data_IF_095348067556
#
_entry.id   IF_095348067556
#
_cell.length_a   1.000
_cell.length_b   1.000
_cell.length_c   1.000
_cell.angle_alpha   90.00
_cell.angle_beta   90.00
_cell.angle_gamma   90.00
#
_symmetry.space_group_name_H-M   'P 1'
#
loop_
_entity.id
_entity.type
_entity.pdbx_description
1 polymer ?
#
# COMPACT_ATOMS: atom_id res chain seq x y z
N UNK A 1 35.22 13.62 12.39
CA UNK A 1 35.56 11.79 12.20
C UNK A 1 34.55 11.38 11.57
N UNK A 2 34.31 10.29 10.75
CA UNK A 2 33.69 9.58 10.30
C UNK A 2 33.13 8.29 10.83
N UNK A 3 31.84 7.91 11.26
CA UNK A 3 32.08 6.62 11.65
C UNK A 3 31.14 5.65 10.31
N UNK A 4 31.85 4.95 9.90
CA UNK A 4 31.44 4.05 8.85
C UNK A 4 31.21 2.51 9.53
N UNK A 5 29.55 2.46 9.55
CA UNK A 5 29.44 1.23 9.88
C UNK A 5 29.38 0.17 8.83
N UNK A 6 30.18 -0.36 8.98
CA UNK A 6 30.03 -1.43 7.93
C UNK A 6 28.97 -2.83 8.03
N UNK A 7 27.71 -2.82 7.31
CA UNK A 7 27.10 -3.76 7.90
C UNK A 7 27.06 -5.44 7.45
N UNK A 8 28.07 -6.09 8.12
CA UNK A 8 28.08 -7.87 7.51
C UNK A 8 27.50 -8.00 7.10
N UNK A 9 26.97 -8.69 5.63
CA UNK A 9 26.34 -9.86 5.23
C UNK A 9 27.15 -11.13 5.57
N UNK A 10 26.40 -12.27 6.11
CA UNK A 10 26.48 -13.17 6.54
C UNK A 10 26.18 -14.36 5.19
N UNK A 11 26.62 -14.53 4.32
CA UNK A 11 26.56 -15.58 3.22
C UNK A 11 27.06 -17.08 4.30
N UNK A 12 25.77 -18.09 4.19
CA UNK A 12 25.66 -19.44 4.76
C UNK A 12 25.81 -19.74 3.17
N UNK A 13 27.42 -19.94 3.58
CA UNK A 13 27.36 -21.15 1.99
C UNK A 13 27.26 -23.03 2.70
N UNK A 14 26.37 -23.00 2.31
CA UNK A 14 26.01 -25.25 2.85
C UNK A 14 26.62 -25.57 1.99
N UNK A 15 28.36 -26.18 1.72
CA UNK A 15 28.32 -27.09 0.79
C UNK A 15 28.16 -28.31 1.47
N UNK A 16 27.57 -29.33 1.05
CA UNK A 16 27.12 -30.93 0.84
C UNK A 16 28.03 -31.29 -0.19
N UNK A 17 28.78 -31.91 0.14
CA UNK A 17 29.85 -33.35 -0.42
C UNK A 17 28.43 -34.17 -0.68
N UNK A 18 28.52 -34.88 -1.46
CA UNK A 18 27.92 -36.06 -2.07
C UNK A 18 28.35 -37.51 -1.54
N UNK A 19 27.23 -38.33 -1.90
CA UNK A 19 27.69 -39.78 -1.78
C UNK A 19 26.54 -40.00 -2.69
N UNK A 20 26.74 -41.23 -4.11
CA UNK A 20 25.90 -41.64 -4.67
C UNK A 20 25.13 -42.78 -3.88
N UNK A 21 24.07 -43.15 -4.15
CA UNK A 21 23.53 -44.65 -4.51
C UNK A 21 21.72 -44.22 -4.80
N UNK A 22 21.49 -44.76 -6.06
CA UNK A 22 20.57 -44.89 -6.67
C UNK A 22 18.70 -44.75 -5.86
N UNK A 23 17.90 -43.81 -6.71
CA UNK A 23 16.80 -44.00 -7.14
C UNK A 23 15.34 -43.87 -6.17
N UNK A 24 14.82 -42.80 -5.86
CA UNK A 24 13.49 -42.33 -6.27
C UNK A 24 13.26 -41.25 -6.70
N UNK A 25 12.09 -40.79 -7.81
CA UNK A 25 12.22 -39.39 -7.84
C UNK A 25 10.86 -39.29 -7.22
N UNK A 26 10.63 -37.79 -6.14
CA UNK A 26 9.26 -37.47 -6.38
C UNK A 26 9.63 -36.42 -4.69
N UNK A 27 8.47 -35.70 -5.00
CA UNK A 27 8.37 -34.71 -3.73
C UNK A 27 8.73 -33.80 -3.19
N UNK A 28 9.94 -32.88 -3.65
CA UNK A 28 10.56 -32.36 -2.63
C UNK A 28 10.30 -31.00 -2.79
N UNK A 29 9.44 -30.51 -4.26
CA UNK A 29 9.61 -29.08 -4.60
C UNK A 29 8.17 -28.53 -4.82
N UNK A 30 7.31 -29.11 -4.32
CA UNK A 30 5.47 -28.67 -3.85
C UNK A 30 5.38 -28.14 -2.57
N UNK A 31 6.14 -28.98 -1.36
CA UNK A 31 5.99 -28.45 -0.21
C UNK A 31 6.38 -27.08 0.69
N UNK A 32 7.65 -26.49 -0.01
CA UNK A 32 8.25 -24.74 0.18
C UNK A 32 7.13 -24.05 -0.59
N UNK A 33 6.36 -24.24 -1.72
CA UNK A 33 5.53 -23.15 -2.40
C UNK A 33 4.33 -23.10 -1.76
N UNK A 34 3.84 -24.36 -1.15
CA UNK A 34 2.32 -24.43 -0.25
C UNK A 34 2.86 -23.65 1.06
N UNK A 35 3.83 -23.86 1.83
CA UNK A 35 4.30 -23.38 3.22
C UNK A 35 3.96 -21.53 3.03
N UNK A 36 4.18 -21.10 1.99
CA UNK A 36 5.23 -19.66 1.83
C UNK A 36 3.46 -18.84 1.06
N UNK A 37 2.68 -19.65 0.57
CA UNK A 37 1.29 -19.76 0.20
C UNK A 37 0.62 -19.74 1.08
N UNK A 38 0.56 -20.31 2.20
CA UNK A 38 -0.18 -20.40 3.47
C UNK A 38 -0.08 -19.47 4.62
N UNK A 39 0.92 -18.87 4.63
CA UNK A 39 1.44 -17.84 5.10
C UNK A 39 1.16 -16.56 5.13
N UNK A 40 1.08 -15.84 3.57
CA UNK A 40 0.80 -15.07 3.13
C UNK A 40 -1.07 -14.66 2.88
N UNK A 41 -1.68 -15.46 3.04
CA UNK A 41 -3.32 -15.62 2.52
C UNK A 41 -3.79 -15.51 4.47
N UNK A 42 -3.49 -14.85 5.11
CA UNK A 42 -3.70 -14.64 6.50
C UNK A 42 -4.60 -13.37 6.92
N UNK A 43 -5.01 -13.59 7.99
CA UNK A 43 -5.70 -12.55 8.59
C UNK A 43 -4.47 -11.53 9.19
N UNK A 44 -3.58 -12.14 9.98
CA UNK A 44 -2.57 -11.66 10.19
C UNK A 44 -1.15 -10.89 9.72
N UNK A 45 -1.35 -11.37 8.28
CA UNK A 45 -0.83 -10.95 6.99
C UNK A 45 -1.26 -9.61 6.64
N UNK A 46 -2.66 -9.56 6.63
CA UNK A 46 -3.02 -8.65 5.96
C UNK A 46 -3.18 -7.27 6.99
N UNK A 47 -3.23 -7.42 8.39
CA UNK A 47 -3.52 -6.46 9.38
C UNK A 47 -1.94 -6.14 9.73
N UNK A 48 -0.50 -6.99 9.28
CA UNK A 48 0.55 -6.36 9.46
C UNK A 48 0.99 -5.49 8.38
N UNK A 49 -0.06 -5.62 7.23
CA UNK A 49 0.52 -5.14 6.13
C UNK A 49 -0.11 -3.44 5.98
N UNK A 50 -1.47 -3.39 6.78
CA UNK A 50 -2.34 -2.15 7.32
C UNK A 50 -1.35 -1.36 8.14
N UNK A 51 -0.96 -2.17 9.14
CA UNK A 51 0.60 -1.47 9.84
C UNK A 51 1.20 -0.56 9.78
N UNK A 52 2.01 -1.52 8.57
CA UNK A 52 3.53 -0.92 7.75
C UNK A 52 3.39 0.48 6.45
N UNK A 53 1.64 0.31 6.25
CA UNK A 53 1.57 1.65 5.52
C UNK A 53 1.35 2.68 6.66
N UNK A 54 0.94 2.53 7.61
CA UNK A 54 1.27 3.77 8.82
C UNK A 54 2.38 4.03 9.12
N UNK A 55 3.08 3.35 9.73
CA UNK A 55 4.89 2.95 10.17
C UNK A 55 5.59 3.59 9.15
N UNK A 56 5.10 3.67 7.88
CA UNK A 56 6.08 4.09 6.78
C UNK A 56 5.53 5.51 6.36
N UNK A 57 4.29 5.77 6.69
CA UNK A 57 4.30 6.98 6.67
C UNK A 57 4.38 7.98 7.53
N UNK A 58 4.46 7.49 8.98
CA UNK A 58 4.88 8.32 10.21
C UNK A 58 6.39 8.46 9.73
N UNK A 59 7.15 7.72 9.55
CA UNK A 59 8.88 7.72 9.07
C UNK A 59 8.99 8.75 7.77
N UNK A 60 8.04 8.66 6.98
CA UNK A 60 8.06 9.90 5.70
C UNK A 60 8.16 10.95 6.50
N UNK A 61 7.05 11.16 7.03
CA UNK A 61 6.96 12.89 8.24
C UNK A 61 7.85 13.18 8.79
N UNK A 62 8.40 12.00 9.69
CA UNK A 62 9.29 12.49 10.30
C UNK A 62 11.01 12.86 9.86
N UNK A 63 11.48 11.87 8.78
CA UNK A 63 12.24 12.11 8.29
C UNK A 63 12.18 12.29 6.56
N UNK A 64 11.31 13.06 6.25
CA UNK A 64 11.47 13.73 4.63
C UNK A 64 12.63 12.80 3.94
N UNK A 65 12.68 12.54 2.97
CA UNK A 65 14.10 12.31 2.12
C UNK A 65 13.29 11.75 0.19
N UNK A 66 13.95 13.03 -0.27
CA UNK A 66 13.00 12.86 -1.66
C UNK A 66 13.24 11.54 -2.41
N UNK A 67 14.53 10.59 -1.98
CA UNK A 67 14.74 9.55 -2.68
C UNK A 67 14.29 8.37 -2.26
N UNK A 68 13.26 8.48 -0.99
CA UNK A 68 12.44 7.60 -0.78
C UNK A 68 11.21 7.14 -1.20
N UNK A 69 11.06 6.14 -1.98
CA UNK A 69 9.63 5.80 -2.51
C UNK A 69 8.22 6.68 -1.85
N UNK A 70 7.36 6.52 -2.92
CA UNK A 70 6.36 6.86 -2.25
C UNK A 70 5.13 5.79 -1.50
N UNK A 71 4.42 6.08 -1.01
CA UNK A 71 3.66 5.30 0.00
C UNK A 71 2.61 4.59 -1.22
N UNK A 72 2.26 5.49 -1.92
CA UNK A 72 1.44 4.93 -3.53
C UNK A 72 2.29 3.79 -4.12
N UNK A 73 3.70 3.91 -4.60
CA UNK A 73 4.52 2.92 -5.03
C UNK A 73 4.97 1.88 -4.47
N UNK A 74 5.01 1.75 -2.92
CA UNK A 74 5.35 1.09 -1.70
C UNK A 74 4.07 -0.50 -1.81
N UNK A 75 2.79 0.46 -1.66
CA UNK A 75 1.56 -0.06 -1.45
C UNK A 75 0.86 -0.05 -1.81
N UNK A 76 0.48 0.78 -2.62
CA UNK A 76 -0.66 1.06 -3.97
C UNK A 76 -0.49 -0.47 -4.51
N UNK A 77 -1.89 -1.08 -5.38
CA UNK A 77 -1.19 -1.96 -6.80
C UNK A 77 -1.33 -1.49 -7.95
N UNK A 78 -0.86 -2.01 -8.59
CA UNK A 78 -0.01 -1.35 -10.12
C UNK A 78 -1.46 -0.83 -11.20
N UNK A 79 -2.68 -0.95 -10.68
CA UNK A 79 -3.81 0.01 -11.33
C UNK A 79 -3.66 0.88 -10.59
N UNK A 80 -3.36 0.95 -9.15
CA UNK A 80 -3.80 2.19 -8.55
C UNK A 80 -2.69 2.95 -8.42
N UNK A 81 -1.46 2.67 -8.36
CA UNK A 81 -0.56 3.46 -9.05
C UNK A 81 -0.24 4.18 -10.70
N UNK A 82 -0.94 3.20 -11.85
CA UNK A 82 -1.12 3.90 -13.05
C UNK A 82 -2.17 4.79 -13.00
N UNK A 83 -3.30 4.52 -12.50
CA UNK A 83 -4.30 5.78 -12.21
C UNK A 83 -3.67 7.25 -11.60
N UNK A 84 -3.13 6.85 -10.27
CA UNK A 84 -2.53 8.32 -9.82
C UNK A 84 -1.80 8.89 -10.64
N UNK A 85 -0.85 7.95 -11.34
CA UNK A 85 0.21 8.75 -12.32
C UNK A 85 -0.64 9.47 -13.56
N UNK A 86 -1.68 9.21 -13.91
CA UNK A 86 -2.17 9.87 -14.49
C UNK A 86 -3.29 11.12 -14.22
N UNK A 87 -3.92 11.04 -13.29
CA UNK A 87 -4.17 11.98 -12.44
C UNK A 87 -2.92 13.29 -12.18
N UNK A 88 -1.96 12.83 -11.71
CA UNK A 88 -0.73 13.75 -11.58
C UNK A 88 -0.28 14.01 -13.11
N UNK A 89 -0.47 13.57 -14.09
CA UNK A 89 -0.05 14.17 -15.62
C UNK A 89 -1.12 15.17 -16.00
N UNK A 90 -2.45 14.70 -15.90
CA UNK A 90 -3.58 15.59 -15.51
C UNK A 90 -3.37 16.95 -15.19
N UNK A 91 -3.49 17.25 -13.77
CA UNK A 91 -3.30 18.25 -12.85
C UNK A 91 -1.63 18.66 -13.55
N UNK A 92 -0.73 18.49 -13.89
CA UNK A 92 0.76 19.32 -14.50
C UNK A 92 0.22 19.90 -15.97
N UNK A 93 -0.43 19.29 -16.64
CA UNK A 93 -0.84 19.64 -18.21
C UNK A 93 -2.05 20.46 -18.13
N UNK A 94 -3.10 20.23 -17.05
CA UNK A 94 -3.81 21.15 -17.24
C UNK A 94 -3.97 22.73 -16.28
N UNK A 95 -3.09 22.82 -15.49
CA UNK A 95 -3.12 23.61 -13.84
C UNK A 95 -4.36 24.02 -13.45
N UNK A 96 -5.20 22.43 -13.54
CA UNK A 96 -6.25 22.16 -12.64
C UNK A 96 -5.96 22.60 -11.14
N UNK A 97 -6.62 22.83 -10.09
CA UNK A 97 -6.64 22.52 -8.85
C UNK A 97 -6.57 21.08 -8.82
N UNK A 98 -5.29 20.16 -7.74
CA UNK A 98 -5.08 19.05 -8.24
C UNK A 98 -6.30 18.06 -7.78
N UNK A 99 -6.01 17.20 -7.89
CA UNK A 99 -7.43 15.59 -7.37
C UNK A 99 -7.75 15.63 -5.85
N UNK A 100 -6.07 15.76 -5.43
CA UNK A 100 -6.17 15.91 -3.97
C UNK A 100 -6.16 17.25 -3.23
N UNK A 101 -6.03 18.50 -4.21
CA UNK A 101 -6.44 19.33 -3.62
C UNK A 101 -7.96 20.18 -3.46
N UNK A 102 -8.75 19.49 -2.64
CA UNK A 102 -10.26 20.11 -2.06
C UNK A 102 -10.23 21.15 -1.40
N UNK A 103 -9.87 22.45 -1.83
CA UNK A 103 -9.92 24.13 -1.85
C UNK A 103 -9.51 24.53 -0.71
N UNK A 104 -10.03 24.88 0.26
CA UNK A 104 -9.65 26.05 1.40
C UNK A 104 -9.47 24.95 2.72
N UNK A 105 -9.70 23.56 2.38
CA UNK A 105 -9.32 22.67 3.19
C UNK A 105 -7.87 21.51 3.21
N UNK A 106 -7.44 21.90 2.31
CA UNK A 106 -6.39 21.35 1.77
C UNK A 106 -6.10 19.83 1.09
N UNK A 107 -4.98 19.52 0.67
CA UNK A 107 -4.85 18.41 0.13
C UNK A 107 -5.45 16.96 0.96
N UNK A 108 -6.61 16.39 0.25
CA UNK A 108 -6.61 14.59 1.07
C UNK A 108 -6.08 13.52 0.85
N UNK A 109 -5.47 13.57 1.96
CA UNK A 109 -4.35 12.17 1.78
C UNK A 109 -5.00 11.10 2.09
N UNK A 110 -5.20 9.87 0.71
CA UNK A 110 -6.17 9.42 0.57
C UNK A 110 -5.86 7.85 2.06
N UNK A 111 -4.75 8.02 1.89
CA UNK A 111 -3.97 7.02 3.07
C UNK A 111 -4.38 7.37 4.48
N UNK A 112 -4.19 8.55 4.80
CA UNK A 112 -4.76 9.14 6.33
C UNK A 112 -5.87 9.76 6.65
N UNK A 113 -6.95 9.94 5.17
CA UNK A 113 -7.83 10.88 4.90
C UNK A 113 -7.55 12.31 5.77
N UNK A 114 -7.99 13.21 7.08
CA UNK A 114 -7.89 14.25 7.80
C UNK A 114 -6.99 13.86 8.78
N UNK A 115 -6.14 13.12 8.70
CA UNK A 115 -5.64 12.28 10.51
C UNK A 115 -3.83 12.61 9.64
N UNK A 116 -3.27 13.64 10.24
CA UNK A 116 -2.13 14.16 10.49
C UNK A 116 -1.74 15.00 11.74
N UNK A 117 -2.00 15.05 12.88
CA UNK A 117 -1.62 15.34 13.80
C UNK A 117 -0.66 14.54 14.74
N UNK A 118 0.42 14.41 15.06
CA UNK A 118 1.07 13.50 15.59
C UNK A 118 1.53 12.23 14.63
N UNK A 119 1.79 10.77 15.81
CA UNK A 119 1.38 9.67 15.45
C UNK A 119 -0.27 9.10 14.89
N UNK A 120 0.41 8.92 13.72
CA UNK A 120 -1.05 8.31 12.40
C UNK A 120 -1.17 6.55 12.62
N UNK A 121 -1.77 6.30 13.51
CA UNK A 121 -2.25 4.70 13.35
C UNK A 121 -3.96 4.29 12.77
N UNK A 122 -3.47 2.73 12.41
CA UNK A 122 -4.79 1.98 11.94
C UNK A 122 -5.04 1.30 13.09
N UNK A 123 -6.48 1.95 13.83
CA UNK A 123 -7.41 0.72 15.27
C UNK A 123 -8.09 0.33 14.36
N UNK A 124 -8.69 -0.79 15.45
CA UNK A 124 -9.98 -1.32 15.00
C UNK A 124 -9.82 -2.09 14.01
N UNK A 125 -8.68 -2.49 13.50
CA UNK A 125 -8.69 -3.49 12.22
C UNK A 125 -9.49 -5.08 12.17
N UNK A 126 -10.40 -5.21 11.09
CA UNK A 126 -11.25 -5.97 10.57
C UNK A 126 -10.86 -6.97 9.08
N UNK A 127 -10.79 -7.64 9.32
CA UNK A 127 -10.17 -8.56 7.86
C UNK A 127 -11.16 -9.22 7.42
N UNK A 128 -11.60 -9.39 6.21
CA UNK A 128 -12.41 -10.01 5.60
C UNK A 128 -11.70 -10.79 4.59
N UNK A 129 -10.91 -11.47 4.75
CA UNK A 129 -10.54 -12.35 3.85
C UNK A 129 -11.70 -12.69 2.88
N UNK A 130 -11.20 -12.58 1.37
CA UNK A 130 -12.22 -13.02 -0.21
C UNK A 130 -11.39 -14.30 -0.50
N UNK A 131 -11.83 -14.80 -1.63
CA UNK A 131 -11.08 -16.27 -2.92
C UNK A 131 -10.25 -15.28 -3.74
N UNK A 132 -9.33 -15.57 -4.09
CA UNK A 132 -8.28 -15.68 -4.91
C UNK A 132 -7.24 -14.50 -4.58
N UNK A 133 -7.17 -14.25 -3.37
CA UNK A 133 -5.54 -13.61 -2.78
C UNK A 133 -5.87 -11.89 -2.64
N UNK A 134 -7.88 -12.18 -2.30
CA UNK A 134 -8.23 -10.50 -2.36
C UNK A 134 -8.91 -10.05 -0.57
N UNK A 135 -8.91 -9.03 -0.01
CA UNK A 135 -8.88 -8.83 1.38
C UNK A 135 -9.64 -7.35 1.23
N UNK A 136 -10.96 -7.70 2.17
CA UNK A 136 -11.71 -6.57 2.43
C UNK A 136 -11.02 -5.89 4.19
N UNK A 137 -10.84 -4.63 4.29
CA UNK A 137 -10.07 -4.71 5.56
C UNK A 137 -10.96 -3.22 6.19
N UNK A 138 -11.54 -3.34 7.20
CA UNK A 138 -12.42 -2.45 7.58
C UNK A 138 -10.99 -1.86 9.00
N UNK A 139 -11.00 -0.35 9.10
CA UNK A 139 -10.38 0.03 10.63
C UNK A 139 -10.62 1.45 10.22
N UNK A 140 -10.50 2.23 11.69
CA UNK A 140 -10.43 3.26 12.24
C UNK A 140 -8.90 4.43 11.92
N UNK A 141 -8.69 5.36 11.22
CA UNK A 141 -7.43 5.86 11.26
C UNK A 141 -7.40 6.87 12.44
N UNK A 142 -6.53 6.88 13.45
CA UNK A 142 -6.33 8.26 14.26
C UNK A 142 -5.10 8.34 14.32
N UNK A 143 -5.49 9.72 14.83
CA UNK A 143 -4.16 10.50 15.33
C UNK A 143 -4.31 10.98 16.81
N UNK A 144 -3.21 12.21 17.40
CA UNK A 144 -3.56 13.16 18.06
C UNK A 144 -4.71 13.66 18.68
N UNK A 145 -5.50 14.21 17.55
CA UNK A 145 -6.52 15.27 17.52
C UNK A 145 -8.27 14.18 17.26
N UNK A 146 -7.63 13.46 16.39
CA UNK A 146 -9.00 12.94 15.57
C UNK A 146 -9.03 11.60 16.20
N UNK A 147 -9.22 11.32 18.02
CA UNK A 147 -9.27 10.53 18.98
C UNK A 147 -10.30 9.28 18.60
N UNK A 148 -11.85 9.64 17.96
CA UNK A 148 -12.64 9.19 17.47
C UNK A 148 -12.74 7.90 16.18
N UNK A 149 -11.43 8.43 15.35
CA UNK A 149 -10.77 7.88 14.84
C UNK A 149 -11.92 8.07 13.15
N UNK A 150 -11.09 8.15 12.06
CA UNK A 150 -11.90 8.07 10.99
C UNK A 150 -11.98 7.15 10.15
N UNK A 151 -13.42 6.33 9.99
CA UNK A 151 -14.01 4.79 9.61
C UNK A 151 -13.01 4.69 8.07
N UNK A 152 -12.08 3.97 7.75
CA UNK A 152 -11.67 3.97 6.53
C UNK A 152 -12.42 1.89 6.10
N UNK A 153 -12.14 2.08 4.85
CA UNK A 153 -12.37 0.53 4.34
C UNK A 153 -11.38 0.45 2.77
N UNK A 154 -10.38 -0.35 3.12
CA UNK A 154 -9.66 -0.47 2.07
C UNK A 154 -9.88 -2.16 1.46
N UNK A 155 -9.93 -2.37 -0.18
CA UNK A 155 -9.53 -3.59 -0.87
C UNK A 155 -8.41 -3.63 -1.01
N UNK A 156 -7.97 -4.54 -0.94
CA UNK A 156 -6.42 -5.28 -1.20
C UNK A 156 -6.61 -6.35 -1.83
N UNK A 157 -5.30 -6.18 -2.17
CA UNK A 157 -4.89 -7.69 -3.34
C UNK A 157 -3.71 -8.06 -3.25
N UNK A 158 -3.20 -9.70 -3.27
CA UNK A 158 -1.49 -9.88 -3.46
C UNK A 158 -1.46 -9.90 -5.23
N UNK A 159 -0.13 -8.76 -5.03
CA UNK A 159 1.00 -9.12 -6.30
C UNK A 159 2.34 -8.76 -6.27
N UNK A 160 2.89 -9.45 -6.78
CA UNK A 160 4.05 -10.20 -6.79
C UNK A 160 4.56 -10.47 -5.15
N UNK A 161 3.38 -11.73 -4.47
CA UNK A 161 3.83 -12.26 -3.63
C UNK A 161 3.65 -10.70 -2.05
N UNK A 162 3.09 -10.19 -2.04
CA UNK A 162 2.76 -8.67 -1.54
C UNK A 162 1.18 -8.76 -1.43
N UNK A 163 0.65 -7.93 -0.09
CA UNK A 163 -0.55 -7.27 0.03
C UNK A 163 -0.01 -5.91 -0.86
N UNK A 164 -1.01 -5.79 -1.22
CA UNK A 164 -1.39 -4.36 -1.97
C UNK A 164 -2.37 -3.61 -2.14
N UNK A 165 -2.84 -2.66 -1.75
CA UNK A 165 -4.01 -1.63 -1.52
C UNK A 165 -4.58 -1.31 -3.24
N UNK A 166 -5.54 -2.31 -3.49
CA UNK A 166 -6.35 -2.03 -4.40
C UNK A 166 -6.96 -0.62 -4.86
N UNK A 167 -7.95 -0.39 -3.52
CA UNK A 167 -8.66 0.82 -3.57
C UNK A 167 -9.08 1.40 -2.06
N UNK A 168 -9.63 2.35 -2.13
CA UNK A 168 -9.80 3.08 -0.60
C UNK A 168 -11.43 3.94 -0.69
N UNK A 169 -11.80 3.77 0.30
CA UNK A 169 -13.41 4.22 0.68
C UNK A 169 -13.10 5.06 1.75
N UNK A 170 -13.95 6.36 1.65
CA UNK A 170 -13.81 6.85 2.83
C UNK A 170 -15.18 6.69 3.50
N UNK A 171 -15.54 5.47 4.31
CA UNK A 171 -17.00 5.42 5.14
C UNK A 171 -17.89 6.71 5.25
N UNK A 172 -16.99 7.89 5.74
CA UNK A 172 -17.66 9.05 6.81
C UNK A 172 -18.39 9.43 5.46
N UNK A 173 -17.82 9.86 4.00
CA UNK A 173 -18.41 10.56 3.00
C UNK A 173 -19.28 9.42 2.10
N UNK A 174 -20.07 8.84 2.12
CA UNK A 174 -21.11 8.32 1.82
C UNK A 174 -20.25 7.00 0.91
N UNK A 175 -19.14 6.42 1.62
CA UNK A 175 -18.46 4.92 0.94
C UNK A 175 -17.52 5.71 -0.82
N UNK A 176 -17.32 6.86 -0.27
CA UNK A 176 -16.62 7.74 -1.42
C UNK A 176 -15.46 6.61 -1.90
N UNK A 177 -15.85 6.44 -3.14
CA UNK A 177 -14.50 5.02 -3.58
C UNK A 177 -13.70 5.96 -4.36
N UNK A 178 -12.20 6.31 -3.93
CA UNK A 178 -10.85 7.19 -4.36
C UNK A 178 -10.27 6.48 -5.51
N UNK A 179 -10.03 5.40 -6.39
CA UNK A 179 -10.17 5.04 -7.10
C UNK A 179 -11.04 5.12 -8.55
N UNK A 180 -11.91 5.05 -8.31
CA UNK A 180 -13.17 5.22 -9.04
C UNK A 180 -13.54 6.81 -9.36
N UNK A 181 -12.90 7.82 -8.41
CA UNK A 181 -13.07 9.25 -8.41
C UNK A 181 -11.91 10.02 -9.44
N UNK A 182 -10.51 8.83 -8.96
CA UNK A 182 -9.41 9.37 -9.14
C UNK A 182 -9.77 9.10 -11.35
N UNK A 183 -10.22 7.95 -11.52
CA UNK A 183 -10.80 7.54 -12.68
C UNK A 183 -11.48 8.99 -13.56
N UNK A 184 -12.07 8.71 -12.59
CA UNK A 184 -13.62 10.19 -13.51
C UNK A 184 -12.88 11.19 -13.55
N UNK A 185 -11.94 12.09 -12.81
CA UNK A 185 -11.33 12.86 -13.39
C UNK A 185 -10.64 12.92 -14.10
N UNK A 186 -9.35 11.92 -14.56
CA UNK A 186 -8.76 12.09 -15.48
C UNK A 186 -8.99 11.67 -16.56
N UNK A 187 -10.08 11.15 -16.83
CA UNK A 187 -11.11 11.45 -17.87
C UNK A 187 -11.47 12.74 -18.56
N UNK A 188 -12.09 13.07 -17.61
CA UNK A 188 -12.53 14.19 -17.53
C UNK A 188 -11.14 15.22 -17.88
N UNK A 189 -10.31 15.47 -17.22
CA UNK A 189 -9.09 16.17 -17.83
C UNK A 189 -8.61 15.77 -19.33
N UNK A 190 -8.49 14.70 -19.79
CA UNK A 190 -8.05 14.09 -20.96
C UNK A 190 -9.08 14.89 -22.13
N UNK A 191 -10.52 15.22 -21.61
CA UNK A 191 -11.45 15.51 -22.42
C UNK A 191 -11.01 17.34 -22.89
N UNK A 192 -10.81 17.33 -21.74
CA UNK A 192 -10.79 18.93 -21.39
C UNK A 192 -9.02 19.46 -22.23
N UNK A 193 -8.10 18.64 -22.17
CA UNK A 193 -7.09 19.24 -22.87
C UNK A 193 -7.07 18.86 -24.35
N UNK A 194 -8.14 17.98 -24.35
CA UNK A 194 -7.87 17.46 -25.99
C UNK A 194 -9.10 18.98 -26.56
N UNK A 195 -9.61 19.33 -26.27
CA UNK A 195 -10.56 20.69 -26.32
C UNK A 195 -9.86 21.74 -26.57
N UNK A 196 -8.38 22.11 -25.90
CA UNK A 196 -7.87 23.05 -26.10
C UNK A 196 -6.65 23.07 -27.29
#
# INVERSE_FOLDING_TARGET
MKKIVFMMFVLVAITSCGNKTNSAASDADSTIVNEVSDTLYTVEAVEKQVNAVYAYWNELREHYDENKPSIDDLFGSKEWQRVRNEVIAIDRECECGGFFDFGDEGPLDPWTYDCYEGYVSANDIKVKLQTEGTAEVRFLVKDAVTTKGVPMRWLMQVEDGQWRVANIFFEKDDNFDVLMNMRAYADDGKNDISHR
#
